data_IF_864167050918
#
_entry.id   IF_864167050918
#
_cell.length_a   1.000
_cell.length_b   1.000
_cell.length_c   1.000
_cell.angle_alpha   90.00
_cell.angle_beta   90.00
_cell.angle_gamma   90.00
#
_symmetry.space_group_name_H-M   'P 1'
#
loop_
_entity.id
_entity.type
_entity.pdbx_description
1 polymer ?
#
# COMPACT_ATOMS: atom_id res chain seq x y z
N UNK A 1 12.93 3.91 -7.77
CA UNK A 1 11.53 3.57 -7.48
C UNK A 1 10.96 3.28 -5.70
N UNK A 2 9.70 4.07 -5.71
CA UNK A 2 9.11 4.56 -4.64
C UNK A 2 7.61 3.44 -4.85
N UNK A 3 7.69 3.22 -3.75
CA UNK A 3 6.04 2.10 -3.34
C UNK A 3 5.76 2.68 -2.40
N UNK A 4 4.05 2.78 -2.82
CA UNK A 4 3.14 3.53 -1.51
C UNK A 4 2.16 2.53 -1.54
N UNK A 5 1.87 2.09 -0.25
CA UNK A 5 1.04 0.87 0.01
C UNK A 5 -0.53 1.91 0.37
N UNK A 6 -0.96 1.86 -0.15
CA UNK A 6 -2.60 2.58 0.45
C UNK A 6 -3.56 1.05 1.12
N UNK A 7 -3.07 1.66 2.51
CA UNK A 7 -3.55 0.74 3.25
C UNK A 7 -3.23 -0.07 4.32
N UNK A 8 -2.65 0.44 5.47
CA UNK A 8 -1.72 -0.12 6.87
C UNK A 8 -2.70 -1.11 7.48
N UNK A 9 -3.06 -2.01 6.57
CA UNK A 9 -3.56 -2.84 7.57
C UNK A 9 -2.45 -4.59 7.86
N UNK A 10 -3.15 -5.63 7.78
CA UNK A 10 -2.39 -6.30 8.21
C UNK A 10 -1.21 -6.77 6.43
N UNK A 11 -2.28 -6.96 5.36
CA UNK A 11 -1.69 -7.11 4.09
C UNK A 11 -0.17 -5.82 3.89
N UNK A 12 -1.14 -4.93 4.20
CA UNK A 12 -0.13 -3.77 3.58
C UNK A 12 0.76 -3.62 4.13
N UNK A 13 0.70 -4.24 5.40
CA UNK A 13 1.88 -3.74 6.31
C UNK A 13 3.15 -5.17 6.64
N UNK A 14 2.07 -5.93 5.93
CA UNK A 14 3.30 -7.14 5.59
C UNK A 14 4.03 -7.25 4.80
N UNK A 15 3.43 -6.78 3.38
CA UNK A 15 3.74 -6.55 2.03
C UNK A 15 5.44 -5.41 1.95
N UNK A 16 4.45 -4.14 2.48
CA UNK A 16 5.13 -2.96 2.91
C UNK A 16 6.53 -3.27 3.71
N UNK A 17 6.69 -3.51 4.69
CA UNK A 17 7.49 -4.45 5.44
C UNK A 17 8.65 -5.36 5.15
N UNK A 18 8.49 -5.84 4.91
CA UNK A 18 9.09 -6.98 3.63
C UNK A 18 9.84 -6.43 2.23
N UNK A 19 9.44 -5.36 2.10
CA UNK A 19 9.74 -4.62 0.84
C UNK A 19 10.68 -3.57 1.55
N UNK A 20 10.43 -2.75 2.52
CA UNK A 20 11.21 -2.12 3.53
C UNK A 20 12.11 -2.70 3.79
N UNK A 21 12.18 -3.71 4.65
CA UNK A 21 13.48 -4.66 4.83
C UNK A 21 14.52 -4.92 3.97
N UNK A 22 14.03 -4.88 2.73
CA UNK A 22 14.52 -5.29 1.64
C UNK A 22 15.76 -3.77 0.91
N UNK A 23 15.66 -3.23 1.36
CA UNK A 23 16.16 -1.89 1.12
C UNK A 23 15.52 -0.93 -0.09
N UNK A 24 13.85 -1.04 -0.11
CA UNK A 24 13.14 -0.71 -0.87
C UNK A 24 12.71 0.84 -0.24
N UNK A 25 12.58 1.68 -1.11
CA UNK A 25 11.64 2.81 -0.14
C UNK A 25 9.90 2.67 -0.48
N UNK A 26 10.00 3.01 0.92
CA UNK A 26 8.16 1.80 0.87
C UNK A 26 7.41 3.58 1.83
N UNK A 27 6.32 3.92 1.17
CA UNK A 27 5.75 4.60 1.98
C UNK A 27 4.09 3.85 2.80
N UNK A 28 3.92 4.23 3.96
CA UNK A 28 2.94 3.36 4.26
C UNK A 28 1.44 4.62 4.43
N UNK A 29 0.74 4.18 3.68
CA UNK A 29 -0.64 4.92 3.64
C UNK A 29 -1.62 4.52 4.07
N UNK A 30 -2.17 5.20 5.70
CA UNK A 30 -3.34 4.52 6.82
C UNK A 30 -3.96 5.77 7.35
N UNK A 31 -4.96 5.22 8.63
CA UNK A 31 -5.44 5.92 9.27
C UNK A 31 -4.47 6.83 10.76
N UNK A 32 -4.11 7.46 11.05
CA UNK A 32 -3.49 7.59 12.30
C UNK A 32 -3.31 6.86 13.40
N UNK A 33 -4.49 6.31 13.74
CA UNK A 33 -4.22 4.81 14.94
C UNK A 33 -3.57 4.06 15.11
N UNK A 34 -4.12 3.89 13.04
CA UNK A 34 -2.96 1.98 12.94
C UNK A 34 -1.33 3.02 12.27
N UNK A 35 -1.05 4.13 12.36
CA UNK A 35 0.28 4.70 11.75
C UNK A 35 0.87 5.07 13.41
N UNK A 36 0.39 5.20 14.25
CA UNK A 36 0.95 5.60 15.42
C UNK A 36 1.92 4.82 16.24
N UNK A 37 1.65 3.57 16.50
CA UNK A 37 2.76 2.39 16.71
C UNK A 37 3.53 2.14 15.80
N UNK A 38 3.47 2.13 14.75
CA UNK A 38 4.59 2.06 13.64
C UNK A 38 5.46 3.37 14.08
N UNK A 39 5.40 3.99 13.74
CA UNK A 39 5.78 5.61 14.03
C UNK A 39 6.49 5.93 15.60
N UNK A 40 6.44 5.40 16.52
CA UNK A 40 6.94 5.26 17.72
C UNK A 40 7.88 3.59 17.92
N UNK A 41 7.62 2.55 17.13
CA UNK A 41 8.25 1.45 17.90
C UNK A 41 8.96 1.23 16.61
N UNK A 42 8.52 1.39 15.49
CA UNK A 42 8.56 0.50 13.62
C UNK A 42 8.20 -0.57 13.28
N UNK A 43 8.31 -1.09 12.43
CA UNK A 43 7.42 -2.07 12.17
C UNK A 43 7.90 -3.14 12.15
N UNK A 44 7.25 -4.58 12.75
CA UNK A 44 7.73 -5.53 12.86
C UNK A 44 7.18 -6.57 11.93
N UNK A 45 7.57 -7.52 11.28
CA UNK A 45 7.71 -8.59 10.55
C UNK A 45 7.57 -9.72 10.18
N UNK A 46 7.33 -10.69 10.61
CA UNK A 46 7.26 -11.99 10.81
C UNK A 46 6.68 -12.77 10.28
N UNK A 47 7.18 -13.80 9.83
CA UNK A 47 6.34 -15.17 8.73
C UNK A 47 6.67 -16.10 9.38
N UNK A 48 6.11 -17.73 9.00
CA UNK A 48 6.29 -18.70 9.51
C UNK A 48 7.63 -19.52 8.71
N UNK A 49 8.00 -18.66 7.95
CA UNK A 49 9.26 -19.86 7.51
C UNK A 49 10.40 -18.68 8.41
N UNK A 50 10.15 -18.37 9.05
CA UNK A 50 11.72 -17.44 10.19
C UNK A 50 11.80 -15.97 9.91
N UNK A 51 11.18 -15.90 8.80
CA UNK A 51 11.63 -14.56 8.51
C UNK A 51 11.02 -13.45 10.24
N UNK A 52 12.10 -12.68 10.60
CA UNK A 52 11.69 -11.72 11.79
C UNK A 52 12.49 -10.57 11.84
N UNK A 53 11.70 -9.48 11.46
CA UNK A 53 12.46 -8.06 11.26
C UNK A 53 11.72 -7.19 11.72
N UNK A 54 12.05 -6.05 12.12
CA UNK A 54 11.89 -4.95 12.76
C UNK A 54 12.27 -3.76 11.90
N UNK A 55 11.41 -3.28 11.17
CA UNK A 55 11.73 -2.37 10.05
C UNK A 55 11.87 -0.90 10.70
N UNK A 56 12.95 0.02 11.28
CA UNK A 56 13.23 1.46 11.97
C UNK A 56 11.88 2.09 10.81
N UNK A 57 11.42 3.26 11.83
CA UNK A 57 10.53 4.12 11.72
C UNK A 57 11.45 5.31 10.76
N UNK A 58 12.85 5.32 10.66
CA UNK A 58 13.64 6.03 10.04
C UNK A 58 14.05 5.33 8.47
N UNK A 59 13.14 4.33 8.39
CA UNK A 59 13.53 4.01 6.82
C UNK A 59 11.89 3.86 6.30
N UNK A 60 10.80 4.62 6.99
CA UNK A 60 9.60 4.50 6.67
C UNK A 60 9.37 5.69 6.63
N UNK A 61 8.57 5.85 5.66
CA UNK A 61 7.51 6.99 5.08
C UNK A 61 6.29 6.91 5.75
N UNK A 62 5.49 7.59 5.91
CA UNK A 62 4.19 7.60 6.56
C UNK A 62 3.45 8.28 6.63
N UNK A 63 2.52 8.41 5.83
CA UNK A 63 1.52 9.51 5.21
C UNK A 63 -0.37 8.82 5.56
N UNK A 64 -0.91 10.42 6.28
CA UNK A 64 -2.53 9.88 6.01
C UNK A 64 -3.57 9.44 5.22
N UNK A 65 -2.89 10.35 4.15
CA UNK A 65 -3.78 10.32 2.47
C UNK A 65 -2.30 9.88 1.53
N UNK A 66 -2.56 9.44 0.82
CA UNK A 66 -2.21 9.16 -0.44
C UNK A 66 -1.64 10.77 -1.54
N UNK A 67 -2.34 11.77 -1.27
CA UNK A 67 -1.55 12.86 -1.46
C UNK A 67 -0.67 13.53 -0.72
N UNK A 68 0.11 13.10 0.59
CA UNK A 68 0.50 13.47 1.96
C UNK A 68 2.34 12.43 1.23
N UNK A 69 1.85 11.32 0.99
CA UNK A 69 2.61 10.25 0.22
C UNK A 69 3.52 11.33 -1.00
N UNK A 70 2.85 12.09 -1.86
CA UNK A 70 3.35 12.64 -3.04
C UNK A 70 3.82 11.38 -4.16
N UNK A 71 2.60 10.54 -4.83
CA UNK A 71 3.04 9.90 -5.79
C UNK A 71 3.80 10.50 -7.00
N UNK A 72 4.93 10.15 -7.58
CA UNK A 72 5.75 10.67 -8.76
C UNK A 72 5.64 9.59 -9.53
N UNK A 73 6.93 9.98 -10.75
CA UNK A 73 6.55 9.21 -12.28
C UNK A 73 6.99 7.92 -11.88
N UNK A 74 7.94 7.73 -10.63
CA UNK A 74 8.34 6.17 -10.55
C UNK A 74 7.57 5.46 -9.43
N UNK A 75 6.57 6.04 -9.04
CA UNK A 75 5.70 5.32 -8.02
C UNK A 75 5.09 3.73 -8.36
N UNK A 76 5.04 3.01 -7.58
CA UNK A 76 3.97 1.99 -7.53
C UNK A 76 3.35 2.00 -6.71
N UNK A 77 1.38 2.15 -6.91
CA UNK A 77 0.63 1.96 -5.84
C UNK A 77 0.68 0.28 -5.37
N UNK A 78 0.68 0.20 -3.62
CA UNK A 78 0.04 -1.49 -3.51
C UNK A 78 -1.01 -0.73 -2.94
N UNK A 79 -1.99 -1.25 -3.82
CA UNK A 79 -3.72 -1.39 -3.04
C UNK A 79 -4.29 -2.43 -2.09
N UNK A 80 -3.98 -2.02 -0.80
CA UNK A 80 -4.22 -2.97 0.52
C UNK A 80 -5.97 -2.70 1.06
N UNK A 81 -6.10 -1.77 0.42
CA UNK A 81 -7.84 -1.74 1.54
C UNK A 81 -8.74 -2.55 1.10
N UNK A 82 -9.42 -2.62 2.71
CA UNK A 82 -10.56 -3.89 2.35
C UNK A 82 -11.89 -3.24 1.32
N UNK A 83 -12.30 -4.52 0.68
CA UNK A 83 -13.00 -4.09 -0.37
C UNK A 83 -14.28 -2.90 -0.29
N UNK A 84 -14.86 -3.21 0.65
CA UNK A 84 -15.60 -1.94 1.28
C UNK A 84 -15.05 -0.51 1.26
N UNK A 85 -13.52 -0.28 1.25
CA UNK A 85 -13.18 0.94 0.48
C UNK A 85 -12.81 1.61 -0.25
N UNK A 86 -12.68 1.02 -1.47
CA UNK A 86 -12.56 0.59 -3.09
C UNK A 86 -12.72 2.09 -3.57
N UNK A 87 -14.30 2.34 -3.23
CA UNK A 87 -14.38 3.65 -4.21
C UNK A 87 -14.04 4.44 -3.46
N UNK A 88 -13.49 4.75 -2.13
CA UNK A 88 -12.96 6.20 -1.34
C UNK A 88 -11.67 5.94 -2.02
N UNK A 89 -10.94 4.54 -1.61
CA UNK A 89 -9.52 4.23 -2.76
C UNK A 89 -9.16 4.99 -4.02
N UNK A 90 -10.33 4.14 -4.47
CA UNK A 90 -10.11 5.08 -6.08
C UNK A 90 -10.56 6.58 -6.25
N UNK A 91 -11.19 7.04 -5.93
CA UNK A 91 -11.45 8.30 -5.90
C UNK A 91 -9.80 9.14 -5.30
N UNK A 92 -9.33 8.63 -4.51
CA UNK A 92 -8.26 8.95 -3.67
C UNK A 92 -6.77 8.97 -5.09
N UNK A 93 -7.00 7.82 -5.39
CA UNK A 93 -6.24 7.46 -6.50
C UNK A 93 -6.17 8.54 -7.85
N UNK A 94 -7.29 8.62 -7.97
CA UNK A 94 -7.87 9.61 -9.46
C UNK A 94 -7.30 11.19 -9.11
N UNK A 95 -6.84 11.56 -7.51
CA UNK A 95 -6.71 12.57 -7.42
C UNK A 95 -5.16 13.20 -7.25
N UNK A 96 -4.37 12.30 -6.54
CA UNK A 96 -3.27 12.10 -7.05
C UNK A 96 -2.51 11.42 -7.50
N UNK A 97 -2.85 10.77 -8.28
CA UNK A 97 -1.50 10.22 -9.40
C UNK A 97 -2.04 10.57 -10.17
N UNK A 98 -0.58 10.40 -11.43
CA UNK A 98 -0.47 10.42 -12.59
C UNK A 98 -0.95 9.80 -13.40
N UNK A 99 -1.73 10.30 -14.44
CA UNK A 99 -2.00 9.43 -16.11
C UNK A 99 -1.07 8.25 -15.92
N UNK A 100 -1.35 6.32 -15.82
CA UNK A 100 -0.33 5.38 -16.28
C UNK A 100 0.37 5.50 -15.06
N UNK A 101 0.20 5.72 -14.03
CA UNK A 101 0.55 5.87 -12.47
C UNK A 101 -0.15 3.51 -12.32
N UNK A 102 1.46 2.85 -12.26
CA UNK A 102 0.91 1.30 -11.83
C UNK A 102 0.21 1.19 -10.29
N UNK A 103 -0.74 0.50 -10.35
CA UNK A 103 -1.83 0.16 -9.00
C UNK A 103 -1.88 -1.24 -9.28
N UNK A 104 -1.25 -1.86 -8.09
CA UNK A 104 -1.71 -2.82 -8.20
C UNK A 104 -2.61 -3.27 -7.36
N UNK A 105 -3.48 -4.00 -6.92
CA UNK A 105 -4.76 -4.54 -6.30
C UNK A 105 -4.05 -5.75 -5.22
N UNK A 106 -3.93 -5.87 -4.53
CA UNK A 106 -3.83 -6.91 -3.59
C UNK A 106 -4.99 -7.15 -2.39
N UNK A 107 -6.38 -6.92 -2.88
CA UNK A 107 -7.30 -7.18 -1.99
C UNK A 107 -7.86 -8.26 -2.61
N UNK A 108 -8.79 -9.04 -1.81
CA UNK A 108 -9.57 -10.15 -1.88
C UNK A 108 -10.58 -10.01 -2.96
N UNK A 109 -11.13 -10.91 -3.45
CA UNK A 109 -12.16 -10.02 -4.91
C UNK A 109 -12.11 -9.75 -6.03
N UNK A 110 -12.34 -10.48 -7.32
CA UNK A 110 -11.92 -10.33 -8.61
C UNK A 110 -12.69 -9.26 -9.48
N UNK A 111 -13.37 -8.41 -8.34
CA UNK A 111 -13.98 -7.40 -9.17
C UNK A 111 -13.56 -5.93 -9.25
N UNK A 112 -12.68 -5.85 -8.21
CA UNK A 112 -12.07 -4.52 -7.59
C UNK A 112 -11.34 -4.22 -8.29
N UNK A 113 -10.73 -4.68 -9.24
CA UNK A 113 -9.86 -4.50 -10.50
C UNK A 113 -10.14 -3.52 -11.43
N UNK A 114 -11.52 -4.23 -11.86
CA UNK A 114 -12.60 -3.30 -13.09
C UNK A 114 -13.21 -1.97 -12.05
N UNK A 115 -13.56 -2.03 -10.95
CA UNK A 115 -14.51 -1.38 -10.14
C UNK A 115 -13.22 -0.13 -9.99
N UNK A 116 -11.92 0.06 -9.61
CA UNK A 116 -10.98 0.65 -10.20
C UNK A 116 -10.82 1.13 -11.48
N UNK A 117 -10.71 0.27 -11.79
CA UNK A 117 -10.53 1.01 -13.30
C UNK A 117 -11.78 1.40 -14.20
N UNK A 118 -12.95 1.80 -13.72
CA UNK A 118 -13.68 2.37 -14.31
C UNK A 118 -14.08 3.62 -13.60
N UNK A 119 -13.43 4.13 -12.00
CA UNK A 119 -13.37 4.92 -11.29
C UNK A 119 -12.23 5.85 -11.48
N UNK A 120 -11.07 5.03 -12.08
CA UNK A 120 -10.08 5.98 -12.22
C UNK A 120 -9.06 5.36 -13.54
N UNK A 121 -10.23 6.05 -14.78
CA UNK A 121 -9.61 4.87 -15.71
C UNK A 121 -8.54 5.57 -16.35
N UNK A 122 -7.34 6.63 -16.04
CA UNK A 122 -6.13 6.90 -16.35
C UNK A 122 -5.09 5.90 -15.89
N UNK A 123 -5.48 5.21 -15.26
CA UNK A 123 -3.93 4.56 -14.13
C UNK A 123 -4.30 3.05 -14.53
N UNK A 124 -3.24 2.26 -14.29
CA UNK A 124 -2.23 1.15 -15.30
C UNK A 124 -2.89 0.43 -13.76
N UNK A 125 -4.03 -0.53 -14.06
CA UNK A 125 -4.13 -1.24 -12.35
C UNK A 125 -4.61 -2.61 -13.14
N UNK A 126 -3.57 -3.55 -12.20
CA UNK A 126 -3.26 -4.67 -12.35
C UNK A 126 -4.23 -5.72 -11.32
N UNK A 127 -4.26 -6.88 -11.10
CA UNK A 127 -4.92 -7.66 -10.49
C UNK A 127 -3.24 -8.28 -9.59
N UNK A 128 -3.45 -8.45 -8.13
CA UNK A 128 -2.32 -9.03 -7.81
C UNK A 128 -3.51 -10.32 -6.78
N UNK A 129 -2.64 -11.24 -6.67
CA UNK A 129 -3.07 -12.18 -5.78
C UNK A 129 -2.11 -12.30 -4.82
N UNK A 130 -2.89 -12.49 -3.44
CA UNK A 130 -1.95 -12.39 -2.37
C UNK A 130 -2.64 -14.23 -1.65
N UNK A 131 -1.83 -15.33 -1.65
CA UNK A 131 -2.19 -16.54 -1.53
C UNK A 131 -2.00 -17.70 0.18
N UNK A 132 -1.65 -16.38 0.45
CA UNK A 132 -1.70 -16.47 2.36
C UNK A 132 -2.51 -15.64 3.28
N UNK A 133 -2.52 -15.86 4.50
CA UNK A 133 -3.44 -15.10 5.64
C UNK A 133 -2.12 -14.29 6.19
N UNK A 134 -2.55 -13.17 6.54
CA UNK A 134 -1.76 -12.69 7.40
C UNK A 134 -2.24 -12.22 8.83
#
# INVERSE_FOLDING_TARGET
MHIIVLGAGAIGCYVGGRLAAHGLAVCLVGRPHALEPIAQHGLKVTDLDGFDRTVPTSTLQLAATLADAAPGVDSIILLCVKSGATESAASELAAACAPGTPVISLQNGVDNVAHIAALAPGLNVLAGMVPYNV
#
